data_IF_122931346915
#
_entry.id   IF_122931346915
#
_cell.length_a   1.000
_cell.length_b   1.000
_cell.length_c   1.000
_cell.angle_alpha   90.00
_cell.angle_beta   90.00
_cell.angle_gamma   90.00
#
_symmetry.space_group_name_H-M   'P 1'
#
loop_
_entity.id
_entity.type
_entity.pdbx_description
1 polymer ?
#
# COMPACT_ATOMS: atom_id res chain seq x y z
N UNK A 1 -4.68 -6.68 -12.17
CA UNK A 1 -3.38 -6.50 -11.85
C UNK A 1 -2.09 -7.48 -12.08
N UNK A 2 -1.70 -7.84 -10.65
CA UNK A 2 -1.21 -9.20 -9.86
C UNK A 2 -0.86 -10.27 -10.56
N UNK A 3 -1.89 -10.93 -11.47
CA UNK A 3 -2.08 -12.05 -12.25
C UNK A 3 -1.15 -11.65 -13.49
N UNK A 4 -1.07 -10.30 -13.79
CA UNK A 4 -0.59 -9.76 -15.28
C UNK A 4 0.77 -9.64 -14.86
N UNK A 5 1.15 -8.83 -13.89
CA UNK A 5 2.21 -8.95 -13.42
C UNK A 5 3.43 -10.45 -13.09
N UNK A 6 2.50 -11.65 -12.35
CA UNK A 6 2.85 -12.53 -12.39
C UNK A 6 3.49 -13.00 -14.09
N UNK A 7 2.66 -13.13 -14.79
CA UNK A 7 2.66 -13.52 -16.38
C UNK A 7 3.60 -13.25 -17.29
N UNK A 8 3.81 -11.76 -17.11
CA UNK A 8 5.01 -10.88 -17.50
C UNK A 8 5.98 -11.15 -16.91
N UNK A 9 5.94 -11.12 -15.51
CA UNK A 9 7.29 -11.77 -14.90
C UNK A 9 7.69 -13.25 -15.64
N UNK A 10 7.39 -14.25 -15.36
CA UNK A 10 7.49 -15.39 -16.15
C UNK A 10 8.27 -14.93 -17.56
N UNK A 11 7.46 -14.30 -18.41
CA UNK A 11 7.83 -14.48 -20.03
C UNK A 11 9.00 -13.36 -20.17
N UNK A 12 9.40 -12.58 -19.46
CA UNK A 12 10.49 -11.59 -19.41
C UNK A 12 12.17 -12.24 -18.76
N UNK A 13 11.85 -13.48 -17.69
CA UNK A 13 12.94 -13.60 -17.14
C UNK A 13 13.06 -15.04 -16.68
N UNK A 14 12.04 -15.57 -17.19
CA UNK A 14 11.64 -16.98 -17.19
C UNK A 14 11.74 -18.11 -15.61
N UNK A 15 11.22 -16.92 -14.88
CA UNK A 15 10.91 -17.16 -13.67
C UNK A 15 9.56 -16.95 -13.23
N UNK A 16 9.12 -17.98 -11.47
CA UNK A 16 8.21 -17.59 -11.25
C UNK A 16 8.04 -16.95 -10.26
N UNK A 17 7.26 -15.36 -10.65
CA UNK A 17 7.34 -14.54 -9.46
C UNK A 17 7.54 -15.14 -7.77
N UNK A 18 6.17 -15.79 -7.63
CA UNK A 18 6.29 -16.01 -5.82
C UNK A 18 7.43 -16.91 -5.82
N UNK A 19 7.98 -17.73 -6.49
CA UNK A 19 9.06 -18.65 -5.70
C UNK A 19 10.18 -17.79 -5.54
N UNK A 20 10.53 -16.78 -6.73
CA UNK A 20 11.48 -16.01 -6.23
C UNK A 20 11.50 -14.89 -5.15
N UNK A 21 10.07 -14.11 -4.73
CA UNK A 21 9.42 -13.71 -3.76
C UNK A 21 9.79 -14.85 -2.32
N UNK A 22 9.42 -15.68 -2.99
CA UNK A 22 9.84 -17.11 -1.34
C UNK A 22 11.38 -17.40 -1.02
N UNK A 23 11.95 -17.01 -1.95
CA UNK A 23 13.66 -17.56 -1.87
C UNK A 23 14.33 -15.74 -1.20
N UNK A 24 13.38 -14.94 -1.41
CA UNK A 24 14.12 -13.58 -1.32
C UNK A 24 13.66 -12.74 -0.14
N UNK A 25 12.64 -13.62 0.54
CA UNK A 25 12.18 -12.71 1.67
C UNK A 25 12.03 -14.23 2.90
N UNK A 26 11.32 -13.72 4.34
CA UNK A 26 11.36 -14.70 5.01
C UNK A 26 10.32 -14.33 6.20
N UNK A 27 10.00 -15.32 7.48
CA UNK A 27 8.88 -15.06 8.48
C UNK A 27 7.94 -14.37 7.61
N UNK A 28 7.09 -13.84 8.57
CA UNK A 28 6.07 -13.54 8.24
C UNK A 28 5.58 -12.22 6.92
N UNK A 29 6.66 -11.59 6.56
CA UNK A 29 6.87 -11.01 5.70
C UNK A 29 6.74 -11.82 4.41
N UNK A 30 7.22 -12.64 4.06
CA UNK A 30 6.69 -14.14 2.85
C UNK A 30 5.87 -14.01 2.87
N UNK A 31 5.24 -14.25 4.01
CA UNK A 31 3.63 -14.94 4.17
C UNK A 31 2.43 -13.40 3.60
N UNK A 32 3.19 -12.60 4.01
CA UNK A 32 1.74 -11.64 3.88
C UNK A 32 2.07 -11.27 1.88
N UNK A 33 3.23 -11.19 1.23
CA UNK A 33 3.44 -11.21 0.36
C UNK A 33 3.30 -12.31 -0.68
N UNK A 34 3.46 -13.31 -0.72
CA UNK A 34 2.88 -14.69 -0.80
C UNK A 34 1.14 -14.52 -0.83
N UNK A 35 0.70 -14.60 0.05
CA UNK A 35 -0.66 -14.17 0.05
C UNK A 35 -1.59 -13.14 -1.24
N UNK A 36 -1.09 -12.27 -0.72
CA UNK A 36 -0.86 -10.87 -2.18
C UNK A 36 -0.97 -11.62 -3.45
N UNK A 37 -0.06 -11.99 -3.88
CA UNK A 37 0.66 -12.91 -5.26
C UNK A 37 -0.64 -14.12 -5.33
N UNK A 38 -1.58 -14.53 -4.62
CA UNK A 38 -2.33 -15.40 -5.21
C UNK A 38 -3.35 -14.50 -5.65
N UNK A 39 -3.55 -13.35 -5.39
CA UNK A 39 -4.21 -12.40 -6.39
C UNK A 39 -5.96 -12.66 -6.00
N UNK A 40 -6.44 -13.11 -4.82
CA UNK A 40 -7.61 -13.64 -4.89
C UNK A 40 -8.09 -12.72 -3.58
N UNK A 41 -7.90 -11.60 -3.43
CA UNK A 41 -8.94 -10.37 -2.38
C UNK A 41 -10.42 -10.57 -3.07
N UNK A 42 -11.07 -10.14 -2.40
CA UNK A 42 -12.40 -9.94 -2.63
C UNK A 42 -12.31 -8.30 -2.78
N UNK A 43 -12.92 -8.40 -4.30
CA UNK A 43 -13.08 -7.02 -5.34
C UNK A 43 -14.48 -6.64 -5.23
N UNK A 44 -15.69 -7.23 -4.13
CA UNK A 44 -16.79 -6.45 -4.15
C UNK A 44 -16.81 -5.08 -2.93
N UNK A 45 -17.70 -4.38 -3.91
CA UNK A 45 -17.87 -2.96 -3.11
C UNK A 45 -18.91 -3.61 -1.42
N UNK A 46 -19.64 -4.44 -1.06
CA UNK A 46 -19.99 -5.09 -0.45
C UNK A 46 -19.97 -5.00 1.11
N UNK A 47 -20.33 -4.33 2.13
CA UNK A 47 -19.89 -4.58 3.56
C UNK A 47 -20.41 -5.22 4.19
N UNK A 48 -19.82 -6.19 4.99
CA UNK A 48 -20.43 -7.23 6.30
C UNK A 48 -20.42 -6.73 7.14
N UNK A 49 -21.09 -6.15 7.94
CA UNK A 49 -21.04 -5.20 9.39
C UNK A 49 -20.41 -6.13 10.51
N UNK A 50 -21.08 -7.51 10.71
CA UNK A 50 -21.09 -8.29 11.70
C UNK A 50 -19.42 -8.70 11.50
N UNK A 51 -19.50 -8.84 10.06
CA UNK A 51 -17.79 -9.42 9.69
C UNK A 51 -16.74 -8.52 10.00
N UNK A 52 -17.23 -7.13 10.01
CA UNK A 52 -16.05 -6.02 10.39
C UNK A 52 -15.56 -6.02 11.77
N UNK A 53 -16.77 -6.48 12.95
CA UNK A 53 -16.78 -6.06 13.97
C UNK A 53 -16.06 -7.38 14.39
N UNK A 54 -16.11 -8.56 14.21
CA UNK A 54 -15.57 -9.53 13.94
C UNK A 54 -13.73 -9.47 13.67
N UNK A 55 -13.45 -9.32 12.49
CA UNK A 55 -12.32 -9.08 12.35
C UNK A 55 -11.67 -7.99 13.09
N UNK A 56 -12.51 -6.81 13.30
CA UNK A 56 -12.03 -6.03 14.10
C UNK A 56 -11.48 -6.19 15.67
N UNK A 57 -12.13 -7.21 16.03
CA UNK A 57 -11.83 -7.80 17.25
C UNK A 57 -11.17 -9.26 17.14
N UNK A 58 -10.71 -9.62 16.25
CA UNK A 58 -9.58 -10.77 16.35
C UNK A 58 -8.49 -10.00 16.30
N UNK A 59 -8.61 -8.74 15.58
CA UNK A 59 -7.30 -7.95 15.33
C UNK A 59 -6.89 -7.31 16.89
N UNK A 60 -7.70 -7.09 17.28
CA UNK A 60 -7.58 -6.18 18.71
C UNK A 60 -6.98 -7.53 19.23
N UNK A 61 -6.88 -9.01 19.57
CA UNK A 61 -6.55 -10.02 20.53
C UNK A 61 -5.27 -10.72 19.85
N UNK A 62 -5.03 -10.42 18.71
CA UNK A 62 -4.19 -10.76 17.71
C UNK A 62 -2.85 -9.91 17.93
N UNK A 63 -3.04 -8.46 18.73
CA UNK A 63 -1.79 -7.67 19.13
C UNK A 63 -2.75 -7.03 20.71
N UNK A 64 -2.26 -5.86 20.09
CA UNK A 64 -3.10 -5.13 21.59
C UNK A 64 -3.70 -5.90 22.83
N UNK A 65 -4.56 -6.81 22.54
CA UNK A 65 -5.03 -7.69 23.58
C UNK A 65 -4.55 -8.70 23.85
N UNK A 66 -2.77 -9.10 23.44
CA UNK A 66 -1.84 -9.49 24.30
C UNK A 66 -0.56 -9.34 24.12
N UNK A 67 0.47 -10.52 24.69
CA UNK A 67 1.60 -9.92 24.79
C UNK A 67 2.35 -10.37 23.27
N UNK A 68 2.90 -9.52 22.56
CA UNK A 68 3.23 -10.26 21.26
C UNK A 68 2.21 -10.08 19.98
N UNK A 69 2.42 -10.19 18.79
CA UNK A 69 1.31 -10.43 17.61
C UNK A 69 1.52 -11.07 17.28
N UNK A 70 0.38 -12.04 16.81
CA UNK A 70 -0.49 -12.89 15.97
C UNK A 70 -0.39 -12.71 14.26
N UNK A 71 0.52 -12.71 13.92
CA UNK A 71 1.04 -12.11 12.41
C UNK A 71 -0.44 -12.57 11.61
N UNK A 72 -0.58 -13.82 11.84
CA UNK A 72 -1.63 -14.89 10.87
C UNK A 72 -2.62 -13.84 10.61
N UNK A 73 -3.33 -13.55 11.73
CA UNK A 73 -4.53 -13.17 11.32
C UNK A 73 -4.53 -11.98 10.81
N UNK A 74 -3.88 -10.67 11.01
CA UNK A 74 -2.95 -9.64 10.53
C UNK A 74 -3.14 -10.30 8.58
N UNK A 75 -2.35 -10.78 9.05
CA UNK A 75 -1.87 -11.18 7.22
C UNK A 75 -3.89 -11.86 6.18
N UNK A 76 -4.39 -12.57 7.04
CA UNK A 76 -5.55 -13.04 6.30
C UNK A 76 -6.45 -11.76 6.48
N UNK A 77 -6.85 -11.39 7.17
CA UNK A 77 -7.72 -9.96 7.17
C UNK A 77 -6.79 -8.52 5.98
N UNK A 78 -5.75 -8.33 6.10
CA UNK A 78 -5.48 -7.54 5.43
C UNK A 78 -5.07 -7.71 4.32
N UNK A 79 -5.08 -9.26 3.23
CA UNK A 79 -4.83 -9.26 2.02
C UNK A 79 -5.95 -9.76 1.31
N UNK A 80 -6.82 -10.50 2.08
CA UNK A 80 -8.02 -11.60 1.53
C UNK A 80 -9.72 -10.24 1.64
N UNK A 81 -9.41 -9.33 2.79
CA UNK A 81 -10.90 -8.62 2.77
C UNK A 81 -10.82 -7.57 1.41
N UNK A 82 -12.21 -7.00 1.09
CA UNK A 82 -12.20 -5.56 0.27
C UNK A 82 -11.70 -4.41 0.61
N UNK A 83 -11.69 -3.20 -0.22
CA UNK A 83 -11.01 -2.25 0.56
C UNK A 83 -12.35 -1.53 0.65
N UNK A 84 -13.45 -1.89 0.53
CA UNK A 84 -14.73 -1.42 1.35
C UNK A 84 -14.88 -1.66 3.22
N UNK A 85 -14.76 -3.39 2.41
CA UNK A 85 -14.70 -4.18 3.91
C UNK A 85 -13.65 -3.94 5.03
N UNK A 86 -12.52 -3.60 4.68
CA UNK A 86 -11.34 -3.09 5.31
C UNK A 86 -11.63 -1.64 5.75
N UNK A 87 -12.19 -1.01 5.23
CA UNK A 87 -12.68 0.62 6.12
C UNK A 87 -13.29 0.16 7.12
N UNK A 88 -14.38 -0.77 6.71
CA UNK A 88 -15.27 -1.01 8.11
C UNK A 88 -15.27 -1.64 9.40
N UNK A 89 -13.45 -2.61 9.27
CA UNK A 89 -13.16 -3.16 9.75
C UNK A 89 -12.29 -2.49 10.41
N UNK A 90 -11.66 -1.49 10.20
CA UNK A 90 -10.54 -0.72 10.56
C UNK A 90 -11.81 0.51 11.95
N UNK A 91 -12.55 0.85 11.03
CA UNK A 91 -13.93 1.88 11.94
C UNK A 91 -14.38 1.22 13.31
N UNK A 92 -14.46 -0.24 13.09
CA UNK A 92 -14.65 -1.28 14.19
C UNK A 92 -13.53 -1.36 14.99
N UNK A 93 -12.31 -1.66 14.47
CA UNK A 93 -11.01 -1.46 15.52
C UNK A 93 -10.74 -0.72 16.17
N UNK A 94 -10.63 0.66 15.78
CA UNK A 94 -10.55 2.06 16.48
C UNK A 94 -11.90 1.87 17.36
N UNK A 95 -13.09 1.60 18.00
CA UNK A 95 -14.11 1.41 18.68
C UNK A 95 -13.85 0.23 19.81
N UNK A 96 -12.80 -0.70 19.46
CA UNK A 96 -12.29 -1.97 20.30
C UNK A 96 -11.24 -1.55 20.99
N UNK A 97 -10.30 -0.92 20.33
CA UNK A 97 -8.68 -1.22 20.66
C UNK A 97 -8.61 0.93 21.41
N UNK A 98 -9.14 1.75 20.81
CA UNK A 98 -9.11 3.26 21.21
C UNK A 98 -8.15 3.71 20.39
N UNK A 99 -7.52 3.01 19.60
CA UNK A 99 -6.70 3.45 18.60
C UNK A 99 -6.61 2.97 17.06
N UNK A 100 -5.90 4.32 16.64
CA UNK A 100 -6.16 3.44 15.03
C UNK A 100 -5.20 2.30 15.05
N UNK A 101 -5.88 1.84 13.88
CA UNK A 101 -5.06 0.36 13.18
C UNK A 101 -3.40 0.69 13.25
N UNK A 102 -3.19 1.61 12.48
CA UNK A 102 -1.62 2.10 12.03
C UNK A 102 -0.87 2.22 13.26
N UNK A 103 -1.37 2.75 14.70
CA UNK A 103 -0.60 3.27 15.35
C UNK A 103 -0.47 1.98 16.33
N UNK A 104 -1.44 1.00 16.35
CA UNK A 104 -1.13 -0.24 16.71
C UNK A 104 -0.42 -1.48 16.23
N UNK A 105 -0.50 -1.35 14.47
CA UNK A 105 0.89 -2.11 13.84
C UNK A 105 2.34 -1.29 14.12
N UNK A 106 2.23 -0.17 14.58
CA UNK A 106 3.64 0.53 14.43
C UNK A 106 4.11 0.16 15.85
N UNK A 107 3.09 -0.47 16.95
CA UNK A 107 3.79 -0.46 18.20
C UNK A 107 4.34 -1.99 18.28
N UNK A 108 3.34 -2.87 17.60
CA UNK A 108 3.40 -4.15 17.52
C UNK A 108 4.29 -5.43 16.62
N UNK A 109 4.81 -4.19 15.63
CA UNK A 109 5.43 -4.44 14.48
C UNK A 109 6.44 -4.10 14.45
N UNK A 110 7.67 -4.35 13.40
CA UNK A 110 8.88 -3.99 12.86
C UNK A 110 9.65 -3.80 11.80
N UNK A 111 10.23 -3.29 10.83
CA UNK A 111 10.93 -3.53 10.02
C UNK A 111 10.23 -3.74 8.58
N UNK A 112 10.08 -4.53 7.43
CA UNK A 112 9.81 -4.63 6.35
C UNK A 112 8.28 -5.39 6.29
N UNK A 113 8.00 -5.52 7.45
CA UNK A 113 6.70 -6.61 7.86
C UNK A 113 5.83 -5.35 8.10
N UNK A 114 6.25 -4.60 9.10
CA UNK A 114 5.73 -2.93 9.58
C UNK A 114 5.09 -2.08 8.51
N UNK A 115 5.74 -2.05 7.47
CA UNK A 115 5.95 -1.44 6.17
C UNK A 115 5.04 -1.78 5.58
N UNK A 116 4.79 -3.04 5.03
CA UNK A 116 4.28 -4.03 4.63
C UNK A 116 2.53 -4.00 4.90
N UNK A 117 2.65 -3.63 6.15
CA UNK A 117 1.27 -3.90 6.97
C UNK A 117 0.53 -2.32 6.74
N UNK A 118 1.43 -1.02 7.14
CA UNK A 118 1.16 0.56 6.83
C UNK A 118 0.65 0.76 5.92
N UNK A 119 1.15 -0.14 4.52
CA UNK A 119 0.94 0.01 2.98
C UNK A 119 -0.17 -0.50 2.46
N UNK A 120 -0.60 -1.26 2.81
CA UNK A 120 -1.89 -2.43 2.60
C UNK A 120 -2.79 -1.23 3.52
N UNK A 121 -2.86 -1.27 4.76
CA UNK A 121 -4.02 -0.16 5.29
C UNK A 121 -3.98 1.12 4.51
N UNK A 122 -2.97 1.75 4.11
CA UNK A 122 -2.99 3.04 3.44
C UNK A 122 -3.54 2.67 2.06
N UNK A 123 -3.30 2.01 1.39
CA UNK A 123 -3.90 2.17 -0.05
C UNK A 123 -5.40 1.62 0.42
N UNK A 124 -5.69 0.71 1.65
CA UNK A 124 -7.05 0.69 1.67
C UNK A 124 -7.82 1.78 2.35
N UNK A 125 -7.34 2.50 3.01
CA UNK A 125 -8.02 3.71 3.96
C UNK A 125 -8.07 4.63 1.85
N UNK A 126 -7.19 5.35 1.66
CA UNK A 126 -6.85 6.20 0.48
C UNK A 126 -5.32 6.06 -0.43
N UNK A 127 -5.75 4.80 -1.28
CA UNK A 127 -4.49 4.80 -2.29
C UNK A 127 -4.37 5.75 -3.23
N UNK A 128 -4.97 7.19 -3.80
CA UNK A 128 -4.19 8.35 -4.19
C UNK A 128 -3.75 8.78 -3.25
N UNK A 129 -4.29 9.06 -2.03
CA UNK A 129 -3.02 9.87 -0.65
C UNK A 129 -1.83 9.01 -0.61
N UNK A 130 -1.74 7.52 -0.23
CA UNK A 130 -0.50 7.11 -0.69
C UNK A 130 0.46 7.09 -1.25
N UNK A 131 0.21 7.02 -2.55
CA UNK A 131 0.81 7.65 -3.59
C UNK A 131 1.22 8.91 -3.71
N UNK A 132 0.39 9.92 -3.37
CA UNK A 132 0.72 11.15 -3.21
C UNK A 132 2.03 11.43 -2.25
N UNK A 133 1.54 10.72 -1.32
CA UNK A 133 2.94 10.69 0.22
C UNK A 133 3.87 10.21 -0.29
N UNK A 134 3.95 9.02 -1.13
CA UNK A 134 5.29 8.38 -1.77
C UNK A 134 6.01 9.47 -2.57
N UNK A 135 5.90 9.91 -3.67
CA UNK A 135 5.67 10.97 -4.63
C UNK A 135 6.71 12.34 -4.26
N UNK A 136 6.07 12.63 -2.76
CA UNK A 136 6.37 13.93 -2.15
C UNK A 136 7.81 13.35 -1.61
N UNK A 137 7.44 12.03 -0.26
CA UNK A 137 8.61 11.53 -0.19
C UNK A 137 9.83 11.62 -1.49
N UNK A 138 9.72 10.96 -2.30
CA UNK A 138 10.99 10.71 -3.33
C UNK A 138 11.64 12.23 -3.88
N UNK A 139 10.83 12.98 -3.87
CA UNK A 139 11.41 14.73 -4.28
C UNK A 139 11.81 15.45 -2.53
N UNK A 140 11.55 15.21 -1.90
CA UNK A 140 11.76 15.60 -0.40
C UNK A 140 13.51 15.59 -0.21
N UNK A 141 14.05 16.69 -0.23
CA UNK A 141 15.51 16.27 0.88
C UNK A 141 16.40 16.79 -0.68
N UNK A 142 17.50 16.44 0.13
CA UNK A 142 18.81 17.16 -1.14
C UNK A 142 19.09 15.42 -1.88
N UNK A 143 17.93 15.85 -3.02
CA UNK A 143 18.52 14.85 -3.87
C UNK A 143 16.62 14.34 -4.22
N UNK A 144 16.98 13.74 -5.39
CA UNK A 144 15.69 12.88 -6.06
C UNK A 144 15.57 11.22 -6.12
N UNK A 145 14.79 10.66 -5.29
CA UNK A 145 14.35 9.04 -6.05
C UNK A 145 13.49 9.23 -7.38
N UNK A 146 14.44 9.28 -8.05
CA UNK A 146 14.39 9.32 -9.65
C UNK A 146 13.30 7.93 -9.90
N UNK A 147 13.85 6.37 -9.27
CA UNK A 147 13.20 5.42 -9.51
C UNK A 147 11.82 5.19 -9.03
N UNK A 148 11.47 6.01 -7.52
CA UNK A 148 10.54 5.75 -7.20
C UNK A 148 9.28 6.82 -8.09
N UNK A 149 9.97 7.61 -8.48
CA UNK A 149 9.33 9.25 -8.86
C UNK A 149 8.50 8.42 -10.72
N UNK A 150 9.40 7.99 -11.14
CA UNK A 150 9.87 7.04 -12.45
C UNK A 150 8.30 5.90 -12.33
N UNK A 151 8.90 4.94 -11.53
CA UNK A 151 7.61 4.16 -11.15
C UNK A 151 6.35 4.42 -10.96
N UNK A 152 6.14 5.10 -10.56
CA UNK A 152 4.72 5.71 -9.65
C UNK A 152 3.96 6.48 -10.80
N UNK A 153 4.84 7.66 -11.48
CA UNK A 153 4.18 8.13 -12.53
C UNK A 153 3.76 7.43 -14.02
N UNK A 154 4.58 6.13 -14.56
CA UNK A 154 4.37 5.44 -15.32
C UNK A 154 3.10 4.28 -15.36
N UNK A 155 3.11 3.78 -13.98
CA UNK A 155 2.51 2.58 -13.48
C UNK A 155 0.86 2.92 -13.39
N UNK A 156 1.07 4.47 -12.90
CA UNK A 156 -0.67 4.89 -12.21
C UNK A 156 -1.24 5.86 -13.21
N UNK A 157 -0.24 6.06 -14.50
CA UNK A 157 -0.57 7.21 -15.88
C UNK A 157 -2.30 7.44 -16.35
N UNK A 158 -2.36 5.58 -16.75
CA UNK A 158 -3.24 5.47 -17.06
C UNK A 158 -4.43 4.60 -15.83
N UNK A 159 -4.29 4.43 -14.65
CA UNK A 159 -5.11 4.09 -13.66
C UNK A 159 -5.82 5.27 -13.19
N UNK A 160 -5.13 5.93 -12.13
CA UNK A 160 -5.41 6.78 -10.98
C UNK A 160 -4.72 8.53 -11.11
N UNK A 161 -3.34 8.50 -11.47
CA UNK A 161 -2.91 9.27 -11.23
C UNK A 161 -3.84 10.98 -11.95
N UNK A 162 -5.11 10.75 -12.12
CA UNK A 162 -5.35 12.25 -11.64
C UNK A 162 -6.20 12.36 -9.97
N UNK A 163 -6.68 11.40 -9.70
CA UNK A 163 -6.80 11.34 -7.86
C UNK A 163 -5.84 11.80 -7.55
N UNK A 164 -4.27 11.01 -7.66
CA UNK A 164 -2.97 11.09 -6.89
C UNK A 164 -2.91 12.87 -7.16
N UNK A 165 -2.75 13.03 -8.15
CA UNK A 165 -2.77 14.65 -8.48
C UNK A 165 -3.50 15.84 -7.64
N UNK A 166 -4.60 15.44 -7.38
CA UNK A 166 -5.54 15.97 -6.75
C UNK A 166 -5.53 15.31 -5.15
N UNK A 167 -5.06 14.38 -4.56
CA UNK A 167 -4.56 13.97 -3.31
C UNK A 167 -3.24 15.24 -3.00
N UNK A 168 -2.30 14.98 -4.10
CA UNK A 168 -0.74 15.83 -3.88
C UNK A 168 -1.57 17.04 -3.48
N UNK A 169 -2.03 17.27 -3.94
CA UNK A 169 -2.42 19.20 -3.83
C UNK A 169 -3.13 19.67 -2.99
N UNK A 170 -3.99 18.53 -2.53
CA UNK A 170 -4.80 19.02 -0.73
C UNK A 170 -3.91 18.71 0.24
N UNK A 171 -2.88 17.89 -0.07
CA UNK A 171 -1.91 17.50 1.26
C UNK A 171 -1.10 18.56 1.22
N UNK A 172 0.06 18.72 0.06
CA UNK A 172 1.23 19.92 -0.10
C UNK A 172 0.76 21.11 0.03
N UNK A 173 -0.24 21.03 -0.62
CA UNK A 173 -0.65 22.99 -1.18
C UNK A 173 -0.03 23.53 -2.20
N UNK A 174 0.63 22.16 -3.10
CA UNK A 174 1.31 22.49 -4.01
C UNK A 174 1.07 21.68 -5.35
N UNK A 175 0.75 21.60 -6.28
CA UNK A 175 0.82 20.27 -7.65
C UNK A 175 1.89 19.63 -7.75
N UNK A 176 1.30 18.87 -8.00
CA UNK A 176 2.36 17.61 -8.28
C UNK A 176 3.30 18.12 -9.59
N UNK A 177 3.02 18.55 -10.77
CA UNK A 177 3.23 19.25 -11.75
C UNK A 177 4.71 20.18 -11.38
N UNK A 178 4.13 21.18 -10.53
CA UNK A 178 5.73 22.36 -9.76
C UNK A 178 6.31 21.50 -8.69
N UNK A 179 6.06 20.34 -8.75
CA UNK A 179 6.60 19.71 -7.59
C UNK A 179 8.08 19.01 -8.29
N UNK A 180 7.36 18.19 -9.43
CA UNK A 180 8.43 17.88 -10.19
C UNK A 180 9.71 19.14 -10.93
N UNK A 181 9.17 20.14 -11.37
CA UNK A 181 9.66 21.04 -11.74
C UNK A 181 10.88 21.79 -10.98
N UNK A 182 10.29 21.47 -9.97
CA UNK A 182 11.35 22.40 -9.03
C UNK A 182 12.32 21.24 -8.48
N UNK A 183 12.08 19.93 -8.51
CA UNK A 183 12.61 18.98 -8.26
C UNK A 183 14.07 18.26 -9.39
N UNK A 184 13.12 18.71 -10.55
CA UNK A 184 13.97 17.83 -11.59
C UNK A 184 14.39 19.19 -12.79
N UNK A 185 15.05 18.82 -13.97
CA UNK A 185 15.71 19.45 -14.30
C UNK A 185 15.80 18.21 -15.84
N UNK A 186 16.59 19.32 -17.28
CA UNK A 186 16.53 18.99 -18.40
C UNK A 186 15.78 18.00 -19.08
N UNK A 187 15.88 17.25 -19.36
CA UNK A 187 15.08 16.16 -20.64
C UNK A 187 14.38 15.63 -19.86
N UNK A 188 14.61 14.67 -18.64
CA UNK A 188 14.27 13.89 -17.34
C UNK A 188 12.87 14.93 -17.25
N UNK A 189 12.82 15.97 -16.69
CA UNK A 189 11.84 16.86 -16.03
C UNK A 189 10.89 16.98 -17.51
N UNK A 190 11.06 17.62 -18.93
CA UNK A 190 10.47 17.66 -19.63
C UNK A 190 9.04 16.37 -19.92
N UNK A 191 9.73 15.20 -19.99
CA UNK A 191 9.35 13.52 -20.22
C UNK A 191 8.14 13.50 -19.11
N UNK A 192 8.88 14.13 -17.71
CA UNK A 192 7.94 13.85 -16.19
C UNK A 192 6.50 14.59 -16.55
N UNK A 193 6.82 15.79 -16.79
CA UNK A 193 5.98 16.87 -17.12
C UNK A 193 4.86 15.97 -18.05
N UNK A 194 5.39 15.67 -19.52
CA UNK A 194 4.61 15.34 -20.54
C UNK A 194 3.68 14.26 -19.62
N UNK A 195 4.06 13.21 -18.40
CA UNK A 195 3.52 12.38 -18.15
C UNK A 195 1.97 13.05 -17.54
N UNK A 196 1.89 13.82 -16.85
CA UNK A 196 1.43 14.64 -15.74
C UNK A 196 0.18 15.58 -16.56
N UNK A 197 0.15 15.43 -17.84
CA UNK A 197 -0.74 16.16 -18.79
C UNK A 197 -1.82 15.46 -18.97
#
# INVERSE_FOLDING_TARGET
EIVNIKEAYKRLFDKDLESDVKSDTSGSLQKILVTVLEASRDETQQVNVELAQQDATDLYKAGEGRWGTEELAFNVVLAKRSYSQLRATFQAYEKVCGKDIEESIKSETSGDLEKAYLTLVSCAKDCPGYFAALLHKSMKGGGTDEETLIRILVTRAESDLPAIKEKFQQMYKKSLAEAVRSDTSGDFRKLLLALLH
#
